data_IF_127624340506
#
_entry.id   IF_127624340506
#
_cell.length_a   1.000
_cell.length_b   1.000
_cell.length_c   1.000
_cell.angle_alpha   90.00
_cell.angle_beta   90.00
_cell.angle_gamma   90.00
#
_symmetry.space_group_name_H-M   'P 1'
#
loop_
_entity.id
_entity.type
_entity.pdbx_description
1 polymer ?
#
# COMPACT_ATOMS: atom_id res chain seq x y z
N UNK A 1 28.45 7.05 -13.91
CA UNK A 1 27.80 5.82 -13.61
C UNK A 1 28.30 5.46 -12.21
N UNK A 2 29.84 5.01 -11.95
CA UNK A 2 30.21 5.41 -10.98
C UNK A 2 29.92 5.96 -9.67
N UNK A 3 30.02 7.53 -9.92
CA UNK A 3 29.95 8.40 -8.63
C UNK A 3 28.29 8.12 -7.95
N UNK A 4 27.59 7.66 -9.19
CA UNK A 4 26.24 7.82 -8.28
C UNK A 4 25.83 6.75 -7.72
N UNK A 5 26.07 5.34 -8.29
CA UNK A 5 26.19 3.70 -7.62
C UNK A 5 26.78 4.46 -5.68
N UNK A 6 28.23 4.59 -6.18
CA UNK A 6 28.96 5.22 -4.60
C UNK A 6 28.25 6.08 -3.79
N UNK A 7 27.39 7.13 -4.30
CA UNK A 7 26.60 7.81 -3.46
C UNK A 7 25.42 6.90 -2.98
N UNK A 8 24.52 6.13 -3.82
CA UNK A 8 23.82 5.45 -3.59
C UNK A 8 24.05 4.04 -2.31
N UNK A 9 25.32 3.63 -2.19
CA UNK A 9 26.12 2.63 -1.62
C UNK A 9 26.24 3.37 -0.08
N UNK A 10 27.08 4.59 -0.43
CA UNK A 10 27.20 5.00 1.08
C UNK A 10 26.02 5.55 1.96
N UNK A 11 24.62 5.87 0.93
CA UNK A 11 23.73 5.98 1.86
C UNK A 11 23.17 4.71 2.66
N UNK A 12 23.58 3.57 2.17
CA UNK A 12 23.08 2.18 2.87
C UNK A 12 23.62 1.98 3.83
N UNK A 13 23.15 1.49 4.95
CA UNK A 13 23.46 0.27 6.14
C UNK A 13 23.46 -1.33 5.97
N UNK A 14 24.81 -1.60 5.26
CA UNK A 14 24.53 -3.34 4.88
C UNK A 14 24.48 -4.05 6.06
N UNK A 15 25.34 -3.75 6.84
CA UNK A 15 25.26 -4.49 8.24
C UNK A 15 23.54 -5.04 8.65
N UNK A 16 22.82 -3.51 8.94
CA UNK A 16 21.49 -3.43 8.99
C UNK A 16 20.53 -4.43 8.18
N UNK A 17 20.82 -4.33 6.90
CA UNK A 17 20.25 -5.35 5.77
C UNK A 17 20.87 -6.82 5.92
N UNK A 18 22.21 -6.98 6.18
CA UNK A 18 22.66 -8.18 6.56
C UNK A 18 21.46 -8.77 7.60
N UNK A 19 21.79 -7.95 9.03
CA UNK A 19 20.74 -8.32 9.87
C UNK A 19 19.23 -8.38 9.80
N UNK A 20 18.96 -7.83 9.27
CA UNK A 20 17.42 -8.51 8.67
C UNK A 20 17.10 -9.79 7.93
N UNK A 21 17.88 -9.75 7.15
CA UNK A 21 18.13 -10.82 6.07
C UNK A 21 18.13 -12.00 6.84
N UNK A 22 19.49 -12.14 7.43
CA UNK A 22 19.59 -13.27 7.96
C UNK A 22 18.64 -13.53 9.30
N UNK A 23 18.25 -12.84 10.18
CA UNK A 23 16.99 -12.95 10.95
C UNK A 23 15.77 -13.47 10.31
N UNK A 24 15.23 -12.61 9.15
CA UNK A 24 13.53 -13.07 8.86
C UNK A 24 13.30 -14.04 7.65
N UNK A 25 14.77 -14.69 7.01
CA UNK A 25 14.78 -15.77 5.68
C UNK A 25 15.23 -17.02 6.56
N UNK A 26 14.69 -18.12 6.28
CA UNK A 26 14.80 -19.32 6.68
C UNK A 26 15.98 -20.15 5.68
N UNK A 27 17.41 -19.04 5.96
CA UNK A 27 18.21 -19.32 5.27
C UNK A 27 19.36 -20.73 6.45
N UNK A 28 19.93 -21.76 5.19
CA UNK A 28 21.13 -22.47 6.54
C UNK A 28 21.54 -21.81 7.01
N UNK A 29 21.97 -22.28 8.08
CA UNK A 29 22.95 -21.50 9.26
C UNK A 29 24.48 -21.22 8.75
N UNK A 30 25.10 -22.10 7.92
CA UNK A 30 26.07 -21.74 7.05
C UNK A 30 25.98 -21.16 5.86
N UNK A 31 25.08 -20.66 5.51
CA UNK A 31 25.07 -19.85 4.59
C UNK A 31 25.90 -18.45 4.17
N UNK A 32 26.72 -18.41 3.70
CA UNK A 32 27.32 -17.19 3.73
C UNK A 32 26.71 -15.98 2.56
N UNK A 33 25.83 -15.22 2.93
CA UNK A 33 25.01 -14.12 2.40
C UNK A 33 26.30 -13.41 1.59
N UNK A 34 26.53 -12.93 0.41
CA UNK A 34 27.07 -11.31 -0.13
C UNK A 34 26.10 -10.66 -0.46
N UNK A 35 25.49 -10.01 0.68
CA UNK A 35 24.75 -8.73 0.05
C UNK A 35 25.38 -7.21 -0.26
N UNK A 36 26.54 -7.02 -0.51
CA UNK A 36 27.39 -6.14 -0.79
C UNK A 36 27.04 -6.28 -2.54
N UNK A 37 27.42 -7.47 -2.92
CA UNK A 37 27.68 -7.60 -4.41
C UNK A 37 25.62 -7.26 -4.91
N UNK A 38 25.28 -7.96 -4.13
CA UNK A 38 23.43 -7.89 -3.90
C UNK A 38 22.87 -6.37 -4.00
N UNK A 39 23.82 -5.50 -3.02
CA UNK A 39 23.63 -3.91 -3.33
C UNK A 39 24.36 -3.43 -4.29
N UNK A 40 25.67 -3.74 -4.86
CA UNK A 40 26.07 -3.45 -6.03
C UNK A 40 25.02 -3.40 -7.53
N UNK A 41 24.47 -4.35 -7.50
CA UNK A 41 23.37 -4.47 -8.36
C UNK A 41 22.43 -3.71 -8.58
N UNK A 42 21.21 -3.74 -7.09
CA UNK A 42 20.41 -2.70 -7.03
C UNK A 42 20.75 -1.27 -7.10
N UNK A 43 22.15 -1.02 -6.79
CA UNK A 43 22.69 0.58 -7.12
C UNK A 43 22.71 1.41 -8.71
N UNK A 44 22.94 -0.14 -9.18
CA UNK A 44 23.19 0.30 -10.57
C UNK A 44 21.85 -0.06 -11.22
N UNK A 45 20.94 -0.82 -11.06
CA UNK A 45 20.05 -1.13 -11.58
C UNK A 45 18.82 0.45 -11.35
N UNK A 46 18.73 0.65 -10.10
CA UNK A 46 17.95 2.20 -9.54
C UNK A 46 18.34 3.63 -9.49
N UNK A 47 19.68 3.21 -10.58
CA UNK A 47 20.64 4.69 -10.88
C UNK A 47 19.60 5.66 -11.42
N UNK A 48 18.74 5.05 -12.03
CA UNK A 48 17.77 5.84 -13.01
C UNK A 48 16.70 7.02 -11.92
N UNK A 49 15.61 5.67 -11.07
CA UNK A 49 14.72 6.35 -10.24
C UNK A 49 15.64 7.32 -9.38
N UNK A 50 16.70 7.00 -8.62
CA UNK A 50 17.37 7.22 -7.59
C UNK A 50 17.58 8.93 -8.36
N UNK A 51 17.77 9.02 -9.50
CA UNK A 51 18.26 10.65 -10.19
C UNK A 51 16.74 11.10 -10.08
N UNK A 52 15.59 10.52 -10.71
CA UNK A 52 14.12 10.93 -11.03
C UNK A 52 14.14 11.68 -9.46
N UNK A 53 14.39 11.01 -8.68
CA UNK A 53 14.09 11.24 -7.03
C UNK A 53 14.78 12.32 -6.52
N UNK A 54 15.76 13.33 -7.45
CA UNK A 54 16.41 13.94 -6.95
C UNK A 54 17.80 13.55 -5.97
N UNK A 55 18.48 12.24 -6.16
CA UNK A 55 19.67 11.30 -5.14
C UNK A 55 18.80 11.38 -4.02
N UNK A 56 17.87 10.98 -3.86
CA UNK A 56 17.04 10.55 -2.71
C UNK A 56 16.50 9.10 -2.53
N UNK A 57 16.96 8.51 -1.39
CA UNK A 57 16.32 6.90 -1.54
C UNK A 57 14.39 7.02 -1.65
N UNK A 58 13.97 8.07 -1.10
CA UNK A 58 12.88 7.98 -0.65
C UNK A 58 12.39 9.45 -0.47
N UNK A 59 10.92 9.40 -1.13
CA UNK A 59 10.20 10.98 -1.37
C UNK A 59 9.29 10.46 -0.30
N UNK A 60 9.08 11.56 0.57
CA UNK A 60 7.68 11.52 1.61
C UNK A 60 7.05 12.72 1.24
N UNK A 61 5.43 12.32 1.53
CA UNK A 61 4.45 13.62 1.97
C UNK A 61 3.68 13.26 2.97
N UNK A 62 3.55 14.09 3.98
CA UNK A 62 2.54 14.35 5.16
C UNK A 62 0.81 14.27 5.06
N UNK A 63 0.61 13.32 5.21
CA UNK A 63 -0.59 12.61 5.55
C UNK A 63 -1.61 12.52 6.56
N UNK A 64 -2.62 12.87 6.53
CA UNK A 64 -3.92 11.88 7.77
C UNK A 64 -3.67 10.79 7.50
N UNK A 65 -3.02 9.47 8.22
CA UNK A 65 -3.92 7.98 8.11
C UNK A 65 -4.96 8.09 8.43
N UNK A 66 -5.78 7.13 8.07
CA UNK A 66 -6.76 6.06 8.83
C UNK A 66 -6.38 4.38 9.52
N UNK A 67 -6.48 4.90 10.85
CA UNK A 67 -6.14 3.34 11.34
C UNK A 67 -7.35 2.46 11.31
N UNK A 68 -8.73 2.47 10.73
CA UNK A 68 -9.42 1.71 10.77
C UNK A 68 -9.41 0.60 10.15
N UNK A 69 -8.08 0.09 9.69
CA UNK A 69 -7.44 -1.41 9.67
C UNK A 69 -8.17 -2.65 9.98
N UNK A 70 -7.91 -2.09 11.38
CA UNK A 70 -8.18 -3.06 12.59
C UNK A 70 -9.63 -3.69 13.13
N UNK A 71 -10.25 -4.11 11.97
CA UNK A 71 -12.22 -4.35 12.22
C UNK A 71 -12.30 -5.01 13.43
N UNK A 72 -11.77 -5.99 14.00
CA UNK A 72 -12.00 -6.27 15.30
C UNK A 72 -11.66 -5.35 16.12
N UNK A 73 -10.68 -4.02 16.41
CA UNK A 73 -10.91 -3.13 17.27
C UNK A 73 -11.98 -2.05 17.10
N UNK A 74 -12.36 -2.14 16.05
CA UNK A 74 -13.43 -1.08 15.64
C UNK A 74 -14.86 -1.37 15.91
N UNK A 75 -14.72 -2.89 15.77
CA UNK A 75 -16.09 -3.38 16.10
C UNK A 75 -16.26 -3.70 18.01
N UNK A 76 -15.20 -3.51 18.83
CA UNK A 76 -14.99 -4.06 19.92
C UNK A 76 -15.14 -2.54 20.22
N UNK A 77 -14.60 -1.21 20.34
CA UNK A 77 -14.88 0.02 20.31
C UNK A 77 -16.24 0.31 20.35
N UNK A 78 -16.82 0.01 18.78
CA UNK A 78 -18.39 0.00 18.64
C UNK A 78 -19.07 -0.40 19.64
N UNK A 79 -18.76 -1.80 20.38
CA UNK A 79 -19.66 -2.51 21.31
C UNK A 79 -19.64 -1.32 22.33
N UNK A 80 -18.73 -1.39 22.86
CA UNK A 80 -18.10 -0.42 24.19
C UNK A 80 -18.89 0.96 24.47
N UNK A 81 -19.03 1.56 23.18
CA UNK A 81 -19.71 2.89 22.77
C UNK A 81 -20.92 2.66 23.02
N UNK A 82 -21.45 1.92 22.48
CA UNK A 82 -22.94 1.30 22.06
C UNK A 82 -23.53 1.09 24.29
N UNK A 83 -22.35 0.35 24.98
CA UNK A 83 -22.71 -0.27 26.31
C UNK A 83 -22.57 1.23 26.93
N UNK A 84 -21.65 2.26 26.77
CA UNK A 84 -21.72 3.58 27.19
C UNK A 84 -22.85 4.10 27.29
N UNK A 85 -23.35 4.38 26.17
CA UNK A 85 -24.59 5.19 25.82
C UNK A 85 -25.82 4.82 26.69
N UNK A 86 -25.86 3.04 26.98
CA UNK A 86 -27.21 2.68 27.70
C UNK A 86 -26.98 2.92 28.62
N UNK A 87 -25.80 2.85 29.33
CA UNK A 87 -25.43 2.86 31.08
C UNK A 87 -26.01 4.29 31.59
N UNK A 88 -25.67 5.23 30.47
CA UNK A 88 -26.19 6.89 30.54
C UNK A 88 -26.73 7.57 30.76
N UNK A 89 -27.83 6.76 29.26
CA UNK A 89 -28.97 7.64 28.95
C UNK A 89 -30.33 6.83 29.07
N UNK A 90 -29.89 5.93 29.51
CA UNK A 90 -31.56 4.89 29.59
C UNK A 90 -32.13 5.02 28.46
N UNK A 91 -33.39 4.27 28.77
CA UNK A 91 -34.65 3.75 27.67
C UNK A 91 -34.76 4.48 26.59
N UNK A 92 -34.94 5.69 26.43
CA UNK A 92 -34.81 6.70 25.02
C UNK A 92 -34.04 6.01 24.49
N UNK A 93 -33.10 5.84 24.25
CA UNK A 93 -32.30 5.72 23.22
C UNK A 93 -32.18 4.11 21.94
N UNK A 94 -33.40 3.46 22.28
CA UNK A 94 -33.46 2.07 21.89
C UNK A 94 -33.29 1.75 20.32
N UNK A 95 -33.78 3.24 19.49
CA UNK A 95 -33.66 3.34 17.99
C UNK A 95 -32.28 4.12 18.12
N UNK A 96 -31.61 4.57 18.43
CA UNK A 96 -30.22 4.86 18.14
C UNK A 96 -29.55 3.89 18.71
N UNK A 97 -29.22 3.28 19.69
CA UNK A 97 -28.68 1.76 19.54
C UNK A 97 -28.91 0.57 18.53
N UNK A 98 -30.23 0.59 17.89
CA UNK A 98 -30.13 0.05 16.51
C UNK A 98 -29.64 0.01 15.64
N UNK A 99 -29.76 1.66 15.51
CA UNK A 99 -28.81 2.46 14.34
C UNK A 99 -27.57 2.27 14.49
N UNK A 100 -26.82 2.11 15.68
CA UNK A 100 -25.80 1.43 15.88
C UNK A 100 -25.23 0.25 15.76
N UNK A 101 -25.86 -0.54 15.93
CA UNK A 101 -25.59 -1.76 15.75
C UNK A 101 -25.60 -2.12 14.15
N UNK A 102 -26.57 -1.92 13.62
CA UNK A 102 -26.86 -2.03 11.90
C UNK A 102 -25.58 -1.01 11.28
N UNK A 103 -24.88 -0.60 11.98
CA UNK A 103 -23.41 -0.10 11.53
C UNK A 103 -22.34 -0.93 10.89
N UNK A 104 -22.22 -1.57 10.07
CA UNK A 104 -20.62 -1.88 9.76
C UNK A 104 -19.26 -1.08 10.31
N UNK A 105 -18.56 -1.65 10.54
CA UNK A 105 -17.15 -1.15 11.65
C UNK A 105 -16.94 -0.08 10.47
N UNK A 106 -16.85 -0.09 9.28
CA UNK A 106 -15.97 0.50 8.82
C UNK A 106 -16.99 1.69 8.30
N UNK A 107 -18.34 1.98 8.09
CA UNK A 107 -19.19 2.79 8.03
C UNK A 107 -19.30 3.85 9.94
N UNK A 108 -18.97 2.91 10.41
CA UNK A 108 -18.45 3.66 11.89
C UNK A 108 -17.57 4.01 12.55
N UNK A 109 -16.22 3.74 11.82
CA UNK A 109 -14.98 4.29 12.02
C UNK A 109 -15.19 6.11 11.04
N UNK A 110 -15.73 5.93 9.78
CA UNK A 110 -15.36 6.12 8.72
C UNK A 110 -16.74 7.99 8.84
N UNK A 111 -17.10 7.65 9.97
CA UNK A 111 -18.19 8.50 10.35
C UNK A 111 -19.23 8.92 8.92
N UNK A 112 -19.02 7.76 7.75
CA UNK A 112 -20.07 7.93 6.81
C UNK A 112 -21.10 6.53 6.39
N UNK A 113 -22.22 7.24 6.10
CA UNK A 113 -23.22 5.78 5.91
C UNK A 113 -22.98 5.45 4.28
N UNK A 114 -22.61 3.94 4.23
CA UNK A 114 -22.66 3.81 2.47
C UNK A 114 -23.40 3.60 1.64
N UNK A 115 -24.66 3.37 2.55
CA UNK A 115 -25.80 2.96 1.76
C UNK A 115 -27.66 3.41 2.13
N UNK A 116 -28.21 3.49 1.18
CA UNK A 116 -29.18 4.00 1.11
C UNK A 116 -30.58 3.01 2.25
N UNK A 117 -30.75 3.27 3.52
CA UNK A 117 -31.65 1.93 4.09
C UNK A 117 -32.18 3.13 5.43
N UNK A 118 -33.42 2.35 5.43
CA UNK A 118 -34.54 2.56 6.74
C UNK A 118 -34.48 1.76 7.97
N UNK A 119 -34.18 2.24 8.88
CA UNK A 119 -34.22 1.68 10.32
C UNK A 119 -35.58 2.39 11.00
N UNK A 120 -36.29 1.56 12.04
CA UNK A 120 -37.31 2.10 12.34
C UNK A 120 -38.43 2.80 11.61
N UNK A 121 -38.37 3.26 10.59
CA UNK A 121 -39.25 4.30 9.72
C UNK A 121 -38.41 5.01 9.49
N UNK A 122 -37.39 5.57 9.72
CA UNK A 122 -36.55 6.48 9.66
C UNK A 122 -35.17 6.22 8.57
N UNK A 123 -36.04 7.18 7.31
CA UNK A 123 -34.83 7.36 6.42
C UNK A 123 -33.37 7.76 6.23
N UNK A 124 -32.54 6.61 6.20
CA UNK A 124 -30.95 7.47 6.14
C UNK A 124 -30.26 7.28 4.93
N UNK A 125 -30.26 8.23 4.17
CA UNK A 125 -29.18 8.46 3.03
C UNK A 125 -27.84 8.25 3.07
N UNK A 126 -27.47 7.16 2.06
CA UNK A 126 -25.70 6.99 1.84
C UNK A 126 -25.55 8.78 1.59
N UNK A 127 -24.02 8.35 1.91
CA UNK A 127 -23.38 9.76 2.13
C UNK A 127 -24.06 10.68 3.31
N UNK A 128 -24.58 10.41 4.11
CA UNK A 128 -25.07 11.06 5.24
C UNK A 128 -23.63 10.83 6.35
N UNK A 129 -23.36 11.88 6.86
CA UNK A 129 -22.60 11.73 8.20
C UNK A 129 -23.59 11.14 9.25
N UNK A 130 -23.09 10.11 10.28
CA UNK A 130 -23.68 9.72 11.66
C UNK A 130 -23.48 10.53 12.41
N UNK A 131 -22.61 11.58 13.23
CA UNK A 131 -22.85 12.96 13.76
C UNK A 131 -24.55 13.39 12.88
N UNK A 132 -24.62 13.76 12.18
CA UNK A 132 -25.88 14.30 11.72
C UNK A 132 -27.23 13.42 11.90
N UNK A 133 -26.97 12.15 11.93
CA UNK A 133 -27.94 11.48 12.19
C UNK A 133 -28.48 10.62 13.51
N UNK A 134 -27.71 10.65 14.36
CA UNK A 134 -27.87 10.72 15.22
C UNK A 134 -28.97 11.65 16.19
N UNK A 135 -28.81 12.73 15.30
CA UNK A 135 -30.63 13.83 15.96
C UNK A 135 -31.50 13.46 15.56
N UNK A 136 -32.23 12.39 14.36
CA UNK A 136 -32.88 11.82 13.94
C UNK A 136 -33.66 10.51 14.81
N UNK A 137 -32.73 10.16 15.76
CA UNK A 137 -33.01 9.28 16.61
C UNK A 137 -33.45 9.68 18.05
N UNK A 138 -32.67 10.54 18.62
CA UNK A 138 -32.79 11.29 19.76
C UNK A 138 -33.33 12.46 19.67
N UNK A 139 -34.75 13.02 20.22
CA UNK A 139 -35.29 14.02 20.42
C UNK A 139 -34.84 14.91 21.40
N UNK A 140 -34.34 14.81 22.40
CA UNK A 140 -33.92 15.49 23.42
C UNK A 140 -32.12 16.38 23.40
N UNK A 141 -31.99 17.66 22.49
CA UNK A 141 -31.16 17.68 21.76
C UNK A 141 -29.50 17.94 22.53
N UNK A 142 -29.75 17.79 24.02
CA UNK A 142 -28.96 17.71 24.73
C UNK A 142 -28.00 16.49 25.11
N UNK A 143 -28.76 15.38 25.03
CA UNK A 143 -28.64 14.27 24.85
C UNK A 143 -27.39 13.96 23.39
N UNK A 144 -28.40 14.41 22.43
CA UNK A 144 -28.07 14.03 20.89
C UNK A 144 -26.83 14.80 20.66
N UNK A 145 -26.59 15.98 21.53
CA UNK A 145 -24.99 16.52 21.59
C UNK A 145 -23.98 15.99 22.11
N UNK A 146 -24.67 15.79 23.33
CA UNK A 146 -23.47 14.64 24.07
C UNK A 146 -22.67 13.63 23.49
N UNK A 147 -23.81 12.55 22.95
CA UNK A 147 -23.45 11.71 21.89
C UNK A 147 -23.07 11.71 20.51
N UNK A 148 -23.37 13.01 20.53
CA UNK A 148 -22.41 13.28 18.95
C UNK A 148 -21.27 13.72 19.29
N UNK A 149 -20.57 14.95 20.37
CA UNK A 149 -19.34 14.96 20.80
C UNK A 149 -18.92 13.74 21.38
N UNK A 150 -18.74 12.62 22.01
CA UNK A 150 -18.34 11.71 22.67
C UNK A 150 -18.23 10.44 21.08
N UNK A 151 -18.88 10.35 20.20
CA UNK A 151 -18.61 9.84 19.22
C UNK A 151 -17.83 10.09 18.14
N UNK A 152 -17.81 11.72 18.13
CA UNK A 152 -16.92 12.13 17.15
C UNK A 152 -15.52 12.18 17.63
N UNK A 153 -15.39 12.23 19.45
CA UNK A 153 -13.63 11.72 19.82
C UNK A 153 -13.45 10.78 19.70
N UNK A 154 -14.08 9.60 19.63
CA UNK A 154 -13.73 8.46 19.08
C UNK A 154 -13.42 8.42 17.21
N UNK A 155 -14.08 9.04 16.69
CA UNK A 155 -13.69 8.83 15.60
C UNK A 155 -12.27 9.90 15.38
N UNK A 156 -11.81 10.24 16.06
CA UNK A 156 -10.45 11.12 15.61
C UNK A 156 -9.80 10.16 16.38
N UNK A 157 -10.14 9.23 16.90
CA UNK A 157 -8.87 8.66 17.59
C UNK A 157 -8.52 7.69 16.89
N UNK A 158 -9.58 6.88 15.43
CA UNK A 158 -8.52 6.25 14.23
C UNK A 158 -7.96 6.72 13.26
N UNK A 159 -7.20 8.08 13.46
CA UNK A 159 -6.57 9.24 13.07
C UNK A 159 -5.48 9.41 13.27
N UNK A 160 -4.58 9.45 12.71
CA UNK A 160 -3.13 9.55 12.71
C UNK A 160 -2.66 10.60 12.43
N UNK A 161 -1.54 11.70 11.92
CA UNK A 161 -0.33 11.65 11.70
C UNK A 161 0.33 11.15 11.16
N UNK A 162 0.59 10.99 9.44
CA UNK A 162 1.23 9.49 8.95
C UNK A 162 2.35 10.23 7.76
N UNK A 163 3.14 9.94 6.75
CA UNK A 163 3.46 10.01 5.67
C UNK A 163 3.23 8.55 4.78
N UNK A 164 2.89 8.92 3.45
CA UNK A 164 2.92 8.58 2.32
C UNK A 164 4.32 8.56 2.15
N UNK A 165 5.49 7.40 1.51
CA UNK A 165 6.50 7.26 1.05
C UNK A 165 6.57 6.50 -0.07
N UNK A 166 7.60 7.00 -1.28
CA UNK A 166 8.16 6.52 -2.24
C UNK A 166 9.34 6.25 -2.09
N UNK A 167 9.49 4.68 -2.05
CA UNK A 167 11.20 4.21 -1.46
C UNK A 167 11.79 3.00 -3.14
N UNK A 168 13.14 3.70 -2.59
CA UNK A 168 13.97 2.36 -3.63
C UNK A 168 15.30 2.59 -2.74
N UNK A 169 15.02 2.57 -1.09
CA UNK A 169 15.64 1.99 -0.43
C UNK A 169 15.67 0.53 -0.27
N UNK A 170 17.09 -0.21 -0.03
CA UNK A 170 17.02 -1.60 0.14
C UNK A 170 16.30 -2.30 1.08
N UNK A 171 16.42 -1.28 2.49
CA UNK A 171 15.40 -1.93 3.46
C UNK A 171 14.35 -1.86 3.13
N UNK A 172 13.43 -1.07 2.66
CA UNK A 172 12.01 -0.73 2.65
C UNK A 172 11.25 -1.92 1.80
N UNK A 173 12.65 -2.44 0.23
CA UNK A 173 12.30 -3.81 0.01
C UNK A 173 12.27 -5.20 0.83
N UNK A 174 13.19 -5.60 1.31
CA UNK A 174 13.41 -6.37 2.49
C UNK A 174 11.80 -6.70 4.09
N UNK A 175 11.35 -5.43 4.11
CA UNK A 175 10.75 -4.99 5.01
C UNK A 175 9.12 -4.74 4.77
N UNK A 176 8.82 -4.85 2.99
CA UNK A 176 7.83 -4.18 2.67
C UNK A 176 6.58 -4.44 3.00
N UNK A 177 6.55 -5.92 3.40
CA UNK A 177 5.42 -6.48 4.42
C UNK A 177 5.71 -6.53 5.39
N UNK A 178 6.35 -5.94 6.20
CA UNK A 178 6.35 -5.66 7.71
C UNK A 178 5.29 -4.76 8.17
N UNK A 179 4.37 -5.03 8.94
CA UNK A 179 3.89 -4.15 9.58
C UNK A 179 3.36 -4.68 11.44
N UNK A 180 2.29 -3.76 11.85
CA UNK A 180 2.03 -4.08 13.80
C UNK A 180 1.14 -5.34 13.54
N UNK A 181 1.56 -6.21 12.61
CA UNK A 181 0.26 -7.69 12.72
C UNK A 181 -1.06 -7.42 12.45
N UNK A 182 -1.41 -6.44 11.64
CA UNK A 182 -2.65 -5.66 11.45
C UNK A 182 -3.51 -6.83 9.85
N UNK A 183 -2.01 -7.03 8.95
CA UNK A 183 -2.40 -7.73 7.82
C UNK A 183 -1.35 -8.73 6.90
N UNK A 184 -1.80 -9.50 6.09
CA UNK A 184 -0.75 -10.53 5.90
C UNK A 184 -0.25 -10.41 4.05
N UNK A 185 0.91 -10.62 3.76
CA UNK A 185 1.37 -10.17 3.09
C UNK A 185 2.01 -11.55 1.88
N UNK A 186 2.09 -12.68 0.84
CA UNK A 186 2.71 -13.62 0.75
C UNK A 186 4.11 -12.86 0.26
N UNK A 187 4.48 -11.78 -0.10
CA UNK A 187 6.03 -10.67 -0.14
C UNK A 187 6.60 -10.68 1.28
N UNK A 188 6.40 -10.85 1.98
CA UNK A 188 7.08 -11.04 3.02
C UNK A 188 8.27 -11.77 3.02
N UNK A 189 9.47 -11.70 3.57
CA UNK A 189 10.61 -12.27 4.35
C UNK A 189 10.44 -13.93 4.32
N UNK A 190 9.46 -13.60 4.91
CA UNK A 190 8.88 -15.54 5.71
C UNK A 190 7.43 -15.69 4.61
N UNK A 191 7.18 -15.38 4.04
CA UNK A 191 6.22 -15.38 2.86
C UNK A 191 6.17 -16.96 1.56
N UNK A 192 5.62 -17.43 0.97
CA UNK A 192 5.70 -17.98 -0.18
C UNK A 192 6.06 -17.03 -1.01
N UNK A 193 6.26 -15.81 -1.40
CA UNK A 193 6.87 -15.34 -2.58
C UNK A 193 7.63 -14.10 -1.92
N UNK A 194 8.74 -14.78 -0.99
CA UNK A 194 9.79 -13.78 -0.48
C UNK A 194 10.91 -13.36 -1.58
N UNK A 195 11.06 -14.41 -2.81
CA UNK A 195 11.61 -13.89 -3.97
C UNK A 195 11.41 -12.84 -5.31
N UNK A 196 10.07 -12.82 -4.68
CA UNK A 196 9.55 -11.44 -5.26
C UNK A 196 10.33 -10.41 -4.73
N UNK A 197 10.33 -9.73 -3.76
CA UNK A 197 10.50 -9.03 -2.78
C UNK A 197 11.38 -8.84 -3.22
N UNK A 198 12.68 -9.50 -3.40
CA UNK A 198 14.23 -9.52 -4.02
C UNK A 198 14.28 -8.82 -5.24
N UNK A 199 13.40 -9.76 -5.82
CA UNK A 199 13.09 -9.15 -7.75
C UNK A 199 12.59 -7.66 -7.90
N UNK A 200 12.08 -7.23 -7.41
CA UNK A 200 11.63 -5.98 -7.09
C UNK A 200 12.17 -4.94 -6.84
N UNK A 201 13.33 -5.46 -5.61
CA UNK A 201 14.80 -4.73 -5.25
C UNK A 201 15.89 -4.53 -6.83
N UNK A 202 15.88 -5.18 -7.24
CA UNK A 202 16.70 -5.67 -8.21
C UNK A 202 16.24 -4.83 -10.05
N UNK A 203 14.74 -5.19 -9.61
CA UNK A 203 14.19 -4.09 -11.04
C UNK A 203 14.50 -2.70 -10.92
N UNK A 204 14.88 -2.46 -12.25
CA UNK A 204 14.76 -0.99 -12.66
C UNK A 204 13.74 -0.21 -12.53
N UNK A 205 12.53 -0.43 -12.82
CA UNK A 205 11.35 0.47 -12.57
C UNK A 205 10.61 0.33 -11.47
N UNK A 206 10.64 -0.86 -10.36
CA UNK A 206 10.15 -1.09 -9.51
C UNK A 206 10.48 -0.24 -8.27
N UNK A 207 9.18 0.71 -7.90
CA UNK A 207 9.30 1.75 -6.61
C UNK A 207 8.46 1.19 -5.55
N UNK A 208 9.09 1.23 -3.74
CA UNK A 208 7.61 0.83 -3.49
C UNK A 208 6.92 1.83 -2.53
N UNK A 209 5.77 1.65 -2.10
CA UNK A 209 4.91 2.83 -2.02
C UNK A 209 4.41 2.41 -0.76
N UNK A 210 4.73 2.99 0.46
CA UNK A 210 3.89 2.88 1.66
C UNK A 210 2.89 4.14 2.37
N UNK A 211 2.68 4.12 3.72
CA UNK A 211 2.20 4.68 4.66
C UNK A 211 2.46 4.32 5.92
N UNK A 212 3.11 5.19 6.68
CA UNK A 212 3.50 4.99 8.42
C UNK A 212 3.28 5.83 8.93
N UNK A 213 3.09 5.53 10.16
CA UNK A 213 2.89 6.89 11.21
C UNK A 213 4.21 8.01 11.44
N UNK A 214 3.76 9.01 11.84
CA UNK A 214 5.40 9.98 11.94
C UNK A 214 6.12 9.37 13.20
N UNK A 215 5.20 9.23 14.05
CA UNK A 215 5.99 8.66 14.94
C UNK A 215 4.68 7.49 15.74
N UNK A 216 5.72 6.06 16.70
CA UNK A 216 5.09 5.68 17.21
C UNK A 216 3.21 6.14 17.84
N UNK A 217 2.29 5.50 17.41
CA UNK A 217 1.03 6.17 18.16
C UNK A 217 0.38 4.59 18.45
N UNK A 218 0.45 5.16 19.71
CA UNK A 218 -0.87 4.04 20.29
C UNK A 218 -2.06 4.89 20.61
N UNK A 219 -2.86 3.71 20.39
CA UNK A 219 -4.67 4.13 20.14
C UNK A 219 -5.19 3.44 21.60
N UNK A 220 -5.66 4.10 22.27
CA UNK A 220 -6.71 3.00 23.25
C UNK A 220 -7.82 3.23 23.19
N UNK A 221 -8.36 2.19 22.66
CA UNK A 221 -10.13 2.13 22.18
C UNK A 221 -10.90 1.37 23.39
N UNK A 222 -11.02 2.04 24.13
CA UNK A 222 -12.02 1.09 25.32
C UNK A 222 -11.59 0.50 26.17
N UNK A 223 -10.25 0.57 25.87
CA UNK A 223 -9.44 -0.64 27.04
C UNK A 223 -8.37 -1.61 26.58
N UNK A 224 -9.53 -1.31 24.86
CA UNK A 224 -8.29 -2.16 23.79
C UNK A 224 -7.39 -1.06 23.05
N UNK A 225 -5.45 -1.93 23.46
CA UNK A 225 -4.60 -0.50 23.11
C UNK A 225 -4.11 -1.00 21.90
N UNK A 226 -4.08 -0.75 20.85
CA UNK A 226 -3.11 -0.81 19.85
C UNK A 226 -1.94 0.22 19.34
N UNK A 227 -0.64 -0.42 18.75
CA UNK A 227 0.16 0.26 18.52
C UNK A 227 0.35 0.23 17.01
N UNK A 228 1.23 1.38 16.51
CA UNK A 228 1.27 1.91 15.20
C UNK A 228 2.24 2.15 15.20
N UNK A 229 3.12 1.50 14.57
CA UNK A 229 4.93 1.95 14.50
C UNK A 229 5.53 1.84 13.34
N UNK A 230 4.95 0.78 12.61
CA UNK A 230 5.12 -0.04 10.62
C UNK A 230 4.47 0.77 9.73
N UNK A 231 4.31 -0.35 8.73
CA UNK A 231 3.55 0.11 7.49
C UNK A 231 2.28 -0.64 7.58
N UNK A 232 1.39 0.82 7.58
CA UNK A 232 -0.07 0.88 7.70
C UNK A 232 -0.93 -0.33 6.46
N UNK A 233 -0.04 0.35 4.82
CA UNK A 233 -0.04 -0.77 3.87
C UNK A 233 0.80 -0.13 3.22
N UNK A 234 1.22 -0.79 2.03
CA UNK A 234 1.98 -0.86 1.38
C UNK A 234 1.52 -1.55 -0.72
N UNK A 235 2.23 -0.77 -1.59
CA UNK A 235 1.91 -1.24 -2.87
C UNK A 235 3.51 -0.88 -3.95
N UNK A 236 3.23 -1.92 -4.82
CA UNK A 236 3.97 -1.61 -6.01
C UNK A 236 3.78 -0.70 -6.72
N UNK A 237 4.56 0.16 -7.30
CA UNK A 237 4.61 1.24 -8.60
C UNK A 237 5.85 0.91 -9.39
N UNK A 238 5.32 0.85 -10.45
CA UNK A 238 6.27 0.52 -11.74
C UNK A 238 6.32 1.76 -12.32
N UNK A 239 7.33 1.66 -13.21
CA UNK A 239 7.56 2.61 -14.11
C UNK A 239 7.58 2.23 -15.31
N UNK A 240 6.93 2.54 -16.74
CA UNK A 240 7.76 1.94 -17.69
C UNK A 240 9.16 2.05 -18.02
N UNK A 241 9.65 1.15 -18.70
CA UNK A 241 10.74 1.02 -19.42
C UNK A 241 11.60 2.46 -19.80
N UNK A 242 11.22 3.24 -20.16
CA UNK A 242 11.19 5.32 -20.70
C UNK A 242 11.14 6.01 -19.92
N UNK A 243 10.04 5.72 -18.55
CA UNK A 243 9.36 6.62 -17.80
C UNK A 243 8.77 7.59 -18.45
N UNK A 244 7.93 7.21 -19.23
CA UNK A 244 6.73 7.70 -19.99
C UNK A 244 5.44 7.25 -19.28
N UNK A 245 4.80 6.57 -18.73
CA UNK A 245 4.40 6.40 -17.48
C UNK A 245 4.15 5.96 -16.23
N UNK A 246 3.84 5.74 -15.15
CA UNK A 246 3.39 4.95 -13.65
C UNK A 246 2.16 4.41 -13.77
N UNK A 247 2.12 2.81 -13.38
CA UNK A 247 1.15 1.84 -12.67
C UNK A 247 1.30 1.47 -11.56
N UNK A 248 0.41 1.65 -10.58
CA UNK A 248 0.23 1.35 -9.32
C UNK A 248 -0.49 0.33 -9.12
N UNK A 249 0.14 -0.78 -8.00
CA UNK A 249 -0.38 -2.05 -8.45
C UNK A 249 -1.68 -1.95 -6.84
N UNK A 250 -2.33 -3.24 -6.62
CA UNK A 250 -2.93 -3.29 -5.58
C UNK A 250 -2.00 -3.12 -4.49
N UNK A 251 -3.10 -1.91 -3.11
CA UNK A 251 -2.59 -2.24 -2.18
C UNK A 251 -2.86 -2.88 -1.32
N UNK A 252 -2.09 -3.07 -0.42
CA UNK A 252 -2.12 -4.67 0.94
C UNK A 252 -2.16 -3.72 2.03
N UNK A 253 -3.27 -4.02 2.93
CA UNK A 253 -4.54 -4.92 2.71
C UNK A 253 -4.96 -4.53 1.97
N UNK A 254 -5.82 -5.09 1.03
CA UNK A 254 -6.45 -5.25 -0.27
C UNK A 254 -7.93 -4.57 -0.34
N UNK A 255 -8.35 -4.53 0.84
CA UNK A 255 -9.50 -3.13 1.20
C UNK A 255 -9.12 -2.10 1.31
N UNK A 256 -7.87 -1.57 1.41
CA UNK A 256 -7.66 -0.15 1.72
C UNK A 256 -7.23 0.58 0.61
N UNK A 257 -7.72 1.55 0.21
CA UNK A 257 -7.61 2.65 -0.89
C UNK A 257 -6.92 3.94 -0.29
N UNK A 258 -6.52 4.11 0.67
CA UNK A 258 -6.25 4.74 1.48
C UNK A 258 -4.78 5.76 0.66
N UNK A 259 -4.63 6.63 0.99
CA UNK A 259 -3.94 7.87 0.32
C UNK A 259 -3.05 7.58 -1.16
N UNK A 260 -4.17 6.95 -2.15
CA UNK A 260 -3.92 6.49 -3.42
C UNK A 260 -4.14 7.63 -4.43
N UNK A 261 -4.49 9.14 -4.16
CA UNK A 261 -4.48 10.06 -4.44
C UNK A 261 -3.08 11.10 -4.18
N UNK A 262 -2.34 10.54 -3.15
CA UNK A 262 -1.33 10.95 -2.73
C UNK A 262 -0.40 10.69 -3.32
N UNK A 263 0.19 8.88 -3.60
CA UNK A 263 0.85 8.19 -4.46
C UNK A 263 0.29 9.16 -5.98
N UNK A 264 -0.52 8.82 -6.37
CA UNK A 264 -1.18 9.44 -7.51
C UNK A 264 -0.11 11.09 -8.11
N UNK A 265 -0.55 11.79 -7.27
CA UNK A 265 -0.08 13.38 -7.27
C UNK A 265 1.56 13.50 -6.75
N UNK A 266 2.09 12.45 -6.28
CA UNK A 266 3.54 12.21 -6.08
C UNK A 266 4.29 11.82 -7.47
N UNK A 267 3.81 10.39 -7.86
CA UNK A 267 3.82 10.18 -9.51
C UNK A 267 3.88 11.20 -10.49
N UNK A 268 2.75 11.40 -10.86
CA UNK A 268 2.47 12.70 -11.22
C UNK A 268 3.98 14.44 -11.68
N UNK A 269 3.90 14.47 -9.91
CA UNK A 269 5.06 15.71 -10.20
C UNK A 269 5.97 14.99 -10.75
N UNK A 270 6.79 13.78 -10.34
CA UNK A 270 8.12 13.28 -10.78
C UNK A 270 7.99 13.07 -12.53
N UNK A 271 6.81 12.35 -13.32
CA UNK A 271 6.71 12.04 -14.44
C UNK A 271 6.69 13.35 -14.89
N UNK A 272 6.06 14.57 -14.99
CA UNK A 272 6.26 15.90 -15.37
C UNK A 272 7.00 16.90 -15.38
N UNK A 273 8.07 16.66 -14.08
CA UNK A 273 9.38 16.93 -14.17
C UNK A 273 10.34 16.43 -14.86
N UNK A 274 9.99 15.09 -15.34
CA UNK A 274 11.27 14.26 -16.12
C UNK A 274 10.72 14.56 -17.44
N UNK A 275 9.46 14.34 -17.85
CA UNK A 275 8.97 14.36 -19.58
C UNK A 275 8.65 15.78 -20.15
N UNK A 276 8.54 17.26 -19.06
CA UNK A 276 8.35 18.34 -19.27
C UNK A 276 6.93 18.48 -20.07
N UNK A 277 5.51 17.44 -19.24
CA UNK A 277 4.34 16.92 -19.72
C UNK A 277 3.58 17.37 -18.85
N UNK A 278 2.12 17.48 -19.16
CA UNK A 278 1.27 17.25 -18.21
C UNK A 278 0.77 15.67 -18.11
N UNK A 279 0.27 15.06 -16.67
CA UNK A 279 -0.12 14.24 -16.78
C UNK A 279 -1.32 13.88 -15.72
N UNK A 280 -1.93 12.71 -15.86
CA UNK A 280 -3.58 12.72 -15.01
C UNK A 280 -3.37 11.36 -14.33
N UNK A 281 -3.97 10.97 -13.49
CA UNK A 281 -4.30 9.36 -12.94
C UNK A 281 -5.63 9.13 -13.81
N UNK A 282 -5.84 7.79 -14.30
CA UNK A 282 -6.75 7.27 -14.67
C UNK A 282 -6.94 5.72 -13.83
N UNK A 283 -8.19 5.73 -13.37
CA UNK A 283 -8.66 4.10 -12.77
C UNK A 283 -8.85 3.18 -14.57
N UNK A 284 -8.30 1.98 -14.29
CA UNK A 284 -8.51 1.11 -15.17
C UNK A 284 -9.50 0.18 -14.62
N UNK A 285 -10.49 0.20 -15.78
CA UNK A 285 -11.16 -0.93 -15.95
C UNK A 285 -10.68 -2.50 -16.20
N UNK A 286 -10.44 -3.07 -15.04
CA UNK A 286 -9.84 -4.64 -15.18
C UNK A 286 -9.67 -5.59 -16.61
N UNK A 287 -11.30 -5.70 -16.66
CA UNK A 287 -11.37 -6.53 -17.49
C UNK A 287 -11.18 -6.27 -19.14
N UNK A 288 -10.66 -5.34 -19.45
CA UNK A 288 -10.19 -4.99 -20.32
C UNK A 288 -8.73 -4.68 -21.11
N UNK A 289 -8.11 -4.70 -19.60
CA UNK A 289 -6.80 -3.57 -20.07
C UNK A 289 -5.90 -4.24 -19.27
N UNK A 290 -5.68 -5.50 -18.40
CA UNK A 290 -4.59 -6.12 -18.09
C UNK A 290 -3.71 -6.79 -18.76
N UNK A 291 -3.48 -6.46 -20.70
CA UNK A 291 -2.63 -6.70 -21.41
C UNK A 291 -1.91 -5.56 -21.70
N UNK A 292 -1.82 -4.37 -21.23
CA UNK A 292 -1.40 -3.06 -21.29
C UNK A 292 -0.23 -3.24 -20.38
N UNK A 293 -0.03 -4.26 -18.98
CA UNK A 293 1.69 -4.49 -18.21
C UNK A 293 1.76 -5.86 -18.65
N UNK A 294 2.69 -6.11 -20.07
CA UNK A 294 3.39 -7.37 -20.04
C UNK A 294 4.21 -7.03 -19.05
N UNK A 295 4.71 -8.40 -18.22
CA UNK A 295 6.03 -8.89 -17.90
C UNK A 295 6.48 -9.15 -19.55
N UNK A 296 7.45 -8.28 -19.87
CA UNK A 296 8.83 -8.99 -20.71
C UNK A 296 8.85 -10.86 -21.09
N UNK A 297 8.82 -11.32 -19.92
CA UNK A 297 8.74 -12.80 -20.05
C UNK A 297 7.56 -13.42 -19.87
N UNK A 298 6.59 -12.95 -19.53
CA UNK A 298 4.95 -13.46 -19.30
C UNK A 298 4.37 -13.35 -21.12
N UNK A 299 4.45 -12.77 -21.54
CA UNK A 299 4.23 -12.26 -22.89
C UNK A 299 4.50 -13.57 -23.97
N UNK A 300 5.99 -14.38 -23.70
CA UNK A 300 6.14 -15.25 -24.13
C UNK A 300 5.83 -16.67 -23.78
N UNK A 301 5.26 -17.01 -22.82
CA UNK A 301 4.73 -18.22 -22.18
C UNK A 301 3.63 -18.48 -21.46
N UNK A 302 3.02 -19.51 -21.35
CA UNK A 302 2.06 -20.21 -20.76
C UNK A 302 2.18 -20.23 -19.21
N UNK A 303 3.37 -19.06 -18.35
CA UNK A 303 3.64 -19.30 -17.58
C UNK A 303 3.55 -18.20 -16.40
N UNK A 304 2.36 -18.03 -16.89
CA UNK A 304 1.59 -16.40 -15.56
C UNK A 304 2.36 -16.35 -14.02
N UNK A 305 2.75 -17.26 -13.58
CA UNK A 305 3.33 -17.62 -12.13
C UNK A 305 4.58 -17.23 -12.11
N UNK A 306 5.63 -16.71 -12.82
CA UNK A 306 7.06 -16.53 -12.60
C UNK A 306 7.00 -14.71 -12.30
N UNK A 307 5.48 -13.99 -12.57
CA UNK A 307 5.76 -12.40 -12.25
C UNK A 307 5.54 -12.44 -10.93
N UNK A 308 6.43 -12.01 -10.20
CA UNK A 308 5.80 -12.00 -8.56
C UNK A 308 5.28 -10.55 -8.55
N UNK A 309 4.25 -10.23 -9.77
CA UNK A 309 4.32 -8.43 -9.92
C UNK A 309 2.77 -8.60 -8.91
N UNK A 310 2.52 -7.68 -8.08
CA UNK A 310 1.22 -8.09 -7.87
C UNK A 310 -0.39 -6.79 -9.04
N UNK A 311 0.53 -6.85 -9.95
CA UNK A 311 -0.02 -6.43 -11.21
C UNK A 311 -0.37 -7.56 -12.06
N UNK A 312 -0.24 -8.93 -12.32
CA UNK A 312 -0.48 -10.14 -12.93
C UNK A 312 -1.78 -10.65 -12.37
N UNK A 313 -2.39 -11.26 -13.21
CA UNK A 313 -3.46 -11.97 -12.57
C UNK A 313 -4.40 -11.40 -11.71
N UNK A 314 -5.46 -11.97 -11.40
CA UNK A 314 -6.46 -11.59 -10.54
C UNK A 314 -6.30 -10.68 -8.88
N UNK A 315 -5.34 -10.21 -8.90
CA UNK A 315 -5.20 -9.06 -8.25
C UNK A 315 -5.32 -8.03 -8.61
N UNK A 316 -5.58 -7.47 -9.96
CA UNK A 316 -6.26 -6.70 -10.45
C UNK A 316 -7.39 -5.45 -10.40
N UNK A 317 -7.96 -6.02 -9.25
CA UNK A 317 -9.51 -5.15 -9.33
C UNK A 317 -8.99 -3.60 -9.35
N UNK A 318 -8.00 -3.21 -8.85
CA UNK A 318 -7.85 -1.53 -8.46
C UNK A 318 -6.22 -1.53 -9.24
N UNK A 319 -6.00 -1.45 -10.52
CA UNK A 319 -4.80 -0.82 -10.78
C UNK A 319 -4.99 1.09 -11.14
N UNK A 320 -4.36 1.73 -10.94
CA UNK A 320 -4.33 3.34 -11.65
C UNK A 320 -2.74 3.45 -12.34
N UNK A 321 -3.14 3.75 -13.23
CA UNK A 321 -2.05 4.60 -14.36
C UNK A 321 -1.81 5.64 -14.26
N UNK A 322 -0.79 6.68 -14.12
CA UNK A 322 -0.80 7.63 -14.22
C UNK A 322 0.17 7.89 -16.16
N UNK A 323 -0.76 8.78 -16.88
CA UNK A 323 -0.72 8.75 -18.23
C UNK A 323 -0.31 10.20 -18.45
N UNK A 324 0.37 10.63 -19.81
CA UNK A 324 0.05 11.88 -20.11
C UNK A 324 -1.54 12.36 -20.31
N UNK A 325 -1.75 13.89 -20.31
CA UNK A 325 -2.80 14.23 -20.17
C UNK A 325 -3.15 14.52 -21.62
N UNK A 326 -2.33 14.19 -22.63
CA UNK A 326 -3.04 14.52 -24.02
C UNK A 326 -3.59 13.52 -24.54
N UNK A 327 -3.73 11.91 -23.66
CA UNK A 327 -4.16 10.69 -24.15
C UNK A 327 -5.86 11.09 -23.64
N UNK A 328 -6.91 11.02 -24.57
CA UNK A 328 -7.98 11.26 -24.11
C UNK A 328 -8.34 9.56 -23.42
N UNK A 329 -8.47 8.65 -24.15
CA UNK A 329 -8.39 7.16 -24.07
C UNK A 329 -7.20 6.52 -23.12
N UNK A 330 -7.75 5.84 -22.65
CA UNK A 330 -6.66 4.49 -21.93
C UNK A 330 -6.08 3.95 -22.88
N UNK A 331 -7.02 2.95 -23.56
CA UNK A 331 -7.08 2.24 -24.24
C UNK A 331 -5.93 2.81 -25.77
N UNK A 332 -6.36 3.61 -26.23
CA UNK A 332 -5.55 4.35 -27.36
C UNK A 332 -4.15 4.55 -27.04
N UNK A 333 -3.94 5.05 -25.54
CA UNK A 333 -2.12 5.11 -24.72
C UNK A 333 -1.66 3.72 -24.76
N UNK A 334 -2.38 2.84 -24.40
CA UNK A 334 -1.93 1.29 -23.91
C UNK A 334 -1.36 1.01 -25.16
N UNK A 335 -2.55 0.74 -26.18
CA UNK A 335 -2.32 0.26 -27.34
C UNK A 335 -0.61 1.07 -28.48
N UNK A 336 -0.81 2.36 -28.05
CA UNK A 336 0.46 3.11 -28.75
C UNK A 336 1.73 2.37 -28.20
N UNK A 337 1.50 2.34 -26.86
CA UNK A 337 2.89 1.93 -26.04
C UNK A 337 2.85 0.55 -26.45
N UNK A 338 2.16 -0.44 -26.39
CA UNK A 338 2.51 -2.05 -26.72
C UNK A 338 3.25 -1.71 -28.26
N UNK A 339 2.57 -1.02 -29.19
CA UNK A 339 3.32 -1.08 -30.49
C UNK A 339 4.47 -0.03 -30.48
N UNK A 340 4.87 0.24 -29.51
CA UNK A 340 6.78 1.15 -29.42
C UNK A 340 7.14 0.17 -28.80
N UNK A 341 6.76 -0.95 -27.77
CA UNK A 341 7.49 -2.11 -27.33
C UNK A 341 7.80 -1.35 -25.86
N UNK A 342 7.22 -0.09 -25.27
CA UNK A 342 7.07 0.13 -23.94
C UNK A 342 6.92 -0.38 -22.98
N UNK A 343 6.93 -0.81 -22.12
CA UNK A 343 5.76 -1.89 -21.18
C UNK A 343 6.66 -1.52 -19.82
N UNK A 344 5.83 -1.31 -18.47
CA UNK A 344 6.10 -1.82 -17.19
C UNK A 344 6.62 -3.51 -17.01
N UNK A 345 7.99 -3.57 -16.72
CA UNK A 345 8.62 -4.99 -17.31
C UNK A 345 9.48 -5.33 -15.50
N UNK A 346 8.90 -5.96 -14.78
CA UNK A 346 9.98 -6.30 -13.40
C UNK A 346 10.34 -7.52 -14.22
N UNK A 347 11.73 -7.04 -13.47
CA UNK A 347 12.39 -8.56 -13.97
C UNK A 347 11.55 -9.59 -13.60
N UNK A 348 11.97 -10.95 -13.41
CA UNK A 348 11.19 -12.11 -12.80
C UNK A 348 12.43 -13.02 -12.88
N UNK A 349 13.87 -12.34 -13.19
CA UNK A 349 15.53 -13.20 -12.60
C UNK A 349 15.59 -12.50 -11.36
N UNK A 350 16.28 -13.35 -10.29
CA UNK A 350 16.36 -13.31 -8.74
C UNK A 350 17.80 -13.59 -8.66
N UNK A 351 18.80 -12.33 -8.40
CA UNK A 351 20.47 -13.23 -8.32
C UNK A 351 20.33 -13.62 -7.00
N UNK A 352 21.55 -14.96 -7.10
CA UNK A 352 21.83 -15.12 -5.59
C UNK A 352 22.06 -14.62 -4.68
N UNK A 353 21.63 -15.11 -3.33
CA UNK A 353 22.53 -13.62 -2.67
C UNK A 353 24.39 -14.59 -1.98
N UNK A 354 24.23 -15.56 -2.47
CA UNK A 354 25.41 -16.46 -2.59
C UNK A 354 26.04 -16.14 -3.55
N UNK A 355 25.98 -16.64 -4.50
CA UNK A 355 27.25 -16.41 -5.98
C UNK A 355 26.78 -15.24 -6.70
N UNK A 356 25.61 -14.48 -6.54
CA UNK A 356 25.44 -13.48 -7.36
C UNK A 356 24.89 -13.89 -9.13
N UNK A 357 24.85 -14.89 -8.98
CA UNK A 357 24.17 -15.76 -10.56
C UNK A 357 22.77 -15.57 -10.47
N UNK A 358 22.01 -15.20 -11.60
CA UNK A 358 20.62 -14.82 -11.70
C UNK A 358 20.18 -16.13 -12.10
N UNK A 359 19.16 -16.55 -11.60
CA UNK A 359 18.25 -17.42 -11.85
C UNK A 359 16.40 -17.19 -12.23
N UNK A 360 15.99 -18.19 -12.43
CA UNK A 360 14.22 -17.87 -12.84
C UNK A 360 14.29 -18.38 -11.45
N UNK A 361 12.83 -17.27 -11.04
CA UNK A 361 12.30 -16.90 -9.78
C UNK A 361 11.14 -18.20 -9.67
N UNK A 362 11.53 -19.47 -9.80
CA UNK A 362 10.51 -20.28 -9.44
C UNK A 362 11.10 -21.39 -8.40
N UNK A 363 12.12 -20.47 -7.52
CA UNK A 363 12.95 -21.03 -6.46
C UNK A 363 12.28 -20.41 -5.08
N UNK A 364 11.86 -21.45 -4.27
CA UNK A 364 11.36 -21.26 -2.76
C UNK A 364 12.77 -20.55 -1.99
N UNK A 365 13.92 -20.09 -2.26
CA UNK A 365 14.79 -19.26 -1.69
C UNK A 365 15.64 -18.91 -2.31
N UNK A 366 16.22 -17.59 -1.56
CA UNK A 366 16.56 -16.71 -2.69
C UNK A 366 18.39 -17.05 -2.42
N UNK A 367 18.51 -18.42 -2.05
CA UNK A 367 20.04 -18.83 -2.70
C UNK A 367 19.82 -19.88 -3.64
N UNK A 368 20.43 -20.07 -5.06
CA UNK A 368 20.28 -21.29 -5.89
C UNK A 368 20.95 -22.64 -5.89
N UNK A 369 20.17 -23.40 -6.13
CA UNK A 369 20.43 -24.98 -6.16
C UNK A 369 22.23 -25.25 -5.92
N UNK A 370 22.72 -24.14 -6.70
CA UNK A 370 24.44 -24.74 -6.42
C UNK A 370 25.35 -24.03 -5.27
N UNK A 371 24.84 -23.84 -4.37
CA UNK A 371 25.00 -22.47 -3.12
C UNK A 371 24.39 -23.37 -1.89
#
# INVERSE_FOLDING_TARGET
MNSIKNKMLSMVNIKDIETVVKAKMLLRKDAQINVEQYLEEWATNKSHIFKLFGEKLTLEEEVELDLTQNLKVIDSTKKSFISECIANYEENLFKLMIFFEKLSPVEFANNIINLDREILGIKISKGNKISRTISKFVSDKKIASDITTKYSMIVQEFKAKGKVVLSIDPMDYFTMSENDSNWTSCHSLTGCYQTGTVAYLQDSTTVIAYAKPIRNTTVNFYGEEASYSNKIWRQVVMFSDNFVYATQSRQYPADMVANRATVGNMLIKLLEGYNNTKYVSHDWDVSDNWAAIECHECANNDVNWYCYNDITHEAFETAYSIIPSSFENTDEFFKEMREKGEYCSPSSSVACLCCGQHYLDNAESLICCDC
#
